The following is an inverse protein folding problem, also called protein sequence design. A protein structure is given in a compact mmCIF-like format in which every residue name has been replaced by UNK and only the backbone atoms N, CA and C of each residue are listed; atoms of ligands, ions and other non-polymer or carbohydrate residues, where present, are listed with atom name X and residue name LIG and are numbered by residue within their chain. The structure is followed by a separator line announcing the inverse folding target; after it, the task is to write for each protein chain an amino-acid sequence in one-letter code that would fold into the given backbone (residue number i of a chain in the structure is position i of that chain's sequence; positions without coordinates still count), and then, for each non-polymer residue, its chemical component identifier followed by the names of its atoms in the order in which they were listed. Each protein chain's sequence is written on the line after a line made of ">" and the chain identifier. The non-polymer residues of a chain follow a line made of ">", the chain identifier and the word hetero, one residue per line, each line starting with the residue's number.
data_IF_984752643671
#
_entry.id   IF_984752643671
#
_cell.length_a   1.000
_cell.length_b   1.000
_cell.length_c   1.000
_cell.angle_alpha   90.00
_cell.angle_beta   90.00
_cell.angle_gamma   90.00
#
_symmetry.space_group_name_H-M   'P 1'
#
loop_
_entity.id
_entity.type
_entity.pdbx_description
1 polymer ?
#
# COMPACT_ATOMS: atom_id res chain seq x y z
N UNK A 1 1.91 -7.72 -36.73
CA UNK A 1 3.51 -7.21 -36.60
C UNK A 1 4.37 -6.02 -36.44
N UNK A 2 3.63 -4.98 -37.52
CA UNK A 2 4.23 -4.11 -37.64
C UNK A 2 4.15 -3.08 -35.82
N UNK A 3 3.23 -3.49 -35.29
CA UNK A 3 2.73 -2.44 -33.91
C UNK A 3 3.73 -3.00 -33.33
N UNK A 4 4.24 -4.01 -33.05
CA UNK A 4 5.13 -4.64 -31.95
C UNK A 4 6.47 -3.48 -32.15
N UNK A 5 7.30 -3.52 -33.64
CA UNK A 5 8.62 -3.01 -33.87
C UNK A 5 8.20 -1.56 -33.56
N UNK A 6 7.45 -0.76 -33.86
CA UNK A 6 6.92 0.80 -33.38
C UNK A 6 7.16 0.86 -31.70
N UNK A 7 6.18 -0.38 -31.15
CA UNK A 7 6.56 0.24 -29.76
C UNK A 7 7.57 -0.10 -29.09
N UNK A 8 8.65 -1.16 -29.63
CA UNK A 8 9.86 -1.71 -29.02
C UNK A 8 10.45 -0.47 -29.10
N UNK A 9 10.41 0.28 -30.22
CA UNK A 9 11.34 1.24 -30.86
C UNK A 9 11.32 2.48 -30.19
N UNK A 10 10.39 2.91 -29.23
CA UNK A 10 10.56 3.68 -28.46
C UNK A 10 10.68 3.81 -26.75
N UNK A 11 11.33 5.04 -26.38
CA UNK A 11 12.07 4.73 -24.78
C UNK A 11 11.24 4.40 -23.77
N UNK A 12 11.28 3.07 -22.97
CA UNK A 12 10.48 2.89 -21.93
C UNK A 12 9.92 4.23 -21.16
N UNK A 13 9.46 4.54 -21.00
CA UNK A 13 9.16 5.47 -20.26
C UNK A 13 8.90 4.99 -18.84
N UNK A 14 8.11 3.80 -18.25
CA UNK A 14 7.40 3.14 -17.27
C UNK A 14 5.93 2.86 -17.51
N UNK A 15 5.49 2.25 -16.64
CA UNK A 15 4.07 1.27 -16.46
C UNK A 15 3.20 2.56 -16.06
N UNK A 16 1.82 2.99 -17.00
CA UNK A 16 0.76 4.06 -16.54
C UNK A 16 -0.35 3.26 -15.53
N UNK A 17 -0.10 2.06 -15.26
CA UNK A 17 -1.16 1.37 -14.27
C UNK A 17 -0.32 1.02 -12.92
N UNK A 18 -1.39 1.84 -11.90
CA UNK A 18 -0.65 1.61 -10.51
C UNK A 18 -1.41 0.13 -10.48
N UNK A 19 -0.23 -0.81 -9.66
CA UNK A 19 -1.29 -2.12 -8.67
C UNK A 19 -1.46 -1.78 -7.89
N UNK A 20 -2.88 -1.71 -7.68
CA UNK A 20 -3.81 -1.46 -6.43
C UNK A 20 -3.95 -2.33 -5.45
N UNK A 21 -2.63 -3.19 -5.15
CA UNK A 21 -1.98 -3.68 -3.99
C UNK A 21 -1.26 -2.87 -3.66
N UNK A 22 -0.55 -1.70 -4.30
CA UNK A 22 0.73 -0.55 -3.95
C UNK A 22 -0.32 0.35 -2.65
N UNK A 23 -1.20 0.53 -2.66
CA UNK A 23 -2.20 1.20 -1.51
C UNK A 23 -1.70 0.63 -0.09
N UNK A 24 -2.02 -0.59 -0.05
CA UNK A 24 -1.76 -1.69 1.12
C UNK A 24 -1.33 -1.18 2.07
N UNK A 25 -1.25 -1.17 3.14
CA UNK A 25 -0.33 -1.04 4.46
C UNK A 25 -0.91 -2.19 5.25
N UNK A 26 0.50 -2.82 5.53
CA UNK A 26 0.58 -4.06 6.64
C UNK A 26 -0.30 -3.67 7.96
N UNK A 27 -0.81 -4.80 8.92
CA UNK A 27 -1.47 -4.42 9.97
C UNK A 27 -0.15 -4.77 10.93
N UNK A 28 0.63 -5.38 11.29
CA UNK A 28 1.85 -5.23 12.06
C UNK A 28 2.64 -4.36 12.58
N UNK A 29 2.85 -3.04 11.52
CA UNK A 29 3.68 -2.05 11.94
C UNK A 29 3.62 -1.48 13.43
N UNK A 30 3.72 -1.90 14.35
CA UNK A 30 3.17 -1.72 15.98
C UNK A 30 4.17 -0.50 15.88
N UNK A 31 5.35 -0.94 16.03
CA UNK A 31 6.41 -0.12 16.50
C UNK A 31 6.63 0.80 15.75
N UNK A 32 6.32 2.12 16.39
CA UNK A 32 6.71 3.31 14.93
C UNK A 32 8.12 3.52 14.60
N UNK A 33 9.04 3.33 15.03
CA UNK A 33 10.30 3.58 14.24
C UNK A 33 10.14 2.31 13.06
N UNK A 34 10.17 1.14 13.36
CA UNK A 34 10.04 0.80 12.09
C UNK A 34 8.71 1.08 11.24
N UNK A 35 7.92 1.60 11.86
CA UNK A 35 6.48 2.22 10.88
C UNK A 35 6.75 3.28 10.24
N UNK A 36 7.41 4.23 10.64
CA UNK A 36 8.09 5.14 10.01
C UNK A 36 9.21 5.25 8.93
N UNK A 37 10.12 4.15 8.90
CA UNK A 37 11.24 3.88 8.13
C UNK A 37 10.52 2.83 6.85
N UNK A 38 9.52 2.20 7.17
CA UNK A 38 8.48 1.34 6.56
C UNK A 38 7.90 2.12 5.67
N UNK A 39 7.28 3.38 6.16
CA UNK A 39 6.41 4.20 5.10
C UNK A 39 7.53 4.75 4.41
N UNK A 40 8.37 5.49 4.87
CA UNK A 40 9.76 6.35 3.30
C UNK A 40 10.13 5.71 2.85
N UNK A 41 10.19 3.95 2.91
CA UNK A 41 11.05 3.36 1.92
C UNK A 41 10.07 3.16 0.96
N UNK A 42 8.82 2.56 1.24
CA UNK A 42 7.50 2.13 0.33
C UNK A 42 7.37 3.23 -0.91
N UNK A 43 7.35 5.03 -0.32
CA UNK A 43 7.05 5.98 -0.96
C UNK A 43 7.66 6.01 -1.68
N UNK A 44 9.50 5.92 -1.28
CA UNK A 44 10.47 6.09 -2.18
C UNK A 44 10.48 5.14 -3.66
N UNK A 45 10.06 3.62 -2.59
CA UNK A 45 10.66 2.58 -3.90
C UNK A 45 9.15 2.79 -5.08
N UNK A 46 7.93 2.56 -4.46
CA UNK A 46 6.91 2.10 -5.00
C UNK A 46 6.28 3.45 -5.79
N UNK A 47 6.16 4.29 -4.88
CA UNK A 47 4.92 6.12 -5.03
C UNK A 47 5.40 7.15 -5.54
N UNK A 48 7.00 7.33 -5.64
CA UNK A 48 7.85 8.08 -5.78
C UNK A 48 7.77 8.76 -7.05
N UNK A 49 6.99 8.34 -8.50
CA UNK A 49 6.23 8.81 -9.81
C UNK A 49 4.81 8.51 -9.78
N UNK A 50 3.85 8.16 -8.94
CA UNK A 50 2.55 8.19 -8.47
C UNK A 50 2.14 8.93 -7.45
N UNK A 51 2.45 10.79 -7.55
CA UNK A 51 1.99 11.77 -6.44
C UNK A 51 0.28 11.44 -6.25
N UNK A 52 -0.49 11.34 -6.98
CA UNK A 52 -1.93 10.91 -6.55
C UNK A 52 -2.30 9.71 -5.85
N UNK A 53 -0.55 9.12 -6.05
CA UNK A 53 -1.53 7.34 -4.98
C UNK A 53 -0.68 7.47 -3.81
N UNK A 54 0.13 8.45 -3.62
CA UNK A 54 1.30 8.75 -1.89
C UNK A 54 0.27 9.43 -1.47
N UNK A 55 -1.06 10.43 -1.46
CA UNK A 55 -1.82 11.11 -0.54
C UNK A 55 -3.07 9.89 0.01
N UNK A 56 -3.34 8.69 -0.93
CA UNK A 56 -4.43 7.89 -0.73
C UNK A 56 -3.27 6.76 0.39
N UNK A 57 -2.28 6.43 0.19
CA UNK A 57 -1.60 5.33 0.41
C UNK A 57 -1.35 6.29 2.06
N UNK A 58 -0.69 7.57 2.12
CA UNK A 58 -0.95 8.37 3.53
C UNK A 58 -2.77 8.29 4.73
N UNK A 59 -3.17 8.29 4.07
CA UNK A 59 -4.83 8.19 4.34
C UNK A 59 -5.24 6.80 4.83
N UNK A 60 -4.40 5.68 4.01
CA UNK A 60 -4.90 4.74 4.69
C UNK A 60 -3.87 3.99 5.89
N UNK A 61 -2.90 4.73 5.84
CA UNK A 61 -2.25 4.49 7.19
C UNK A 61 -2.80 5.10 8.40
N UNK A 62 -3.05 6.29 7.93
CA UNK A 62 -3.64 7.39 9.00
C UNK A 62 -5.23 6.57 9.55
N UNK A 63 -5.64 5.92 8.66
CA UNK A 63 -6.82 5.29 9.28
C UNK A 63 -6.28 4.09 10.08
N UNK A 64 -5.67 3.31 9.32
CA UNK A 64 -5.06 1.83 10.33
C UNK A 64 -4.14 2.13 11.45
N UNK A 65 -3.74 3.43 11.88
CA UNK A 65 -3.18 3.43 12.53
C UNK A 65 -3.59 4.58 13.73
N UNK A 66 -4.44 5.35 13.35
CA UNK A 66 -5.32 6.23 14.31
C UNK A 66 -5.14 6.36 15.24
N UNK A 67 -5.62 5.06 16.10
CA UNK A 67 -5.54 4.17 17.29
C UNK A 67 -4.38 3.67 18.26
N UNK A 68 -3.10 4.05 17.69
CA UNK A 68 -2.06 3.78 18.77
C UNK A 68 -1.84 4.17 20.38
N UNK A 69 -3.20 5.00 20.58
CA UNK A 69 -3.26 5.08 22.28
C UNK A 69 -4.20 4.36 22.43
N UNK A 70 -5.13 3.94 22.35
CA UNK A 70 -5.97 2.66 22.13
C UNK A 70 -5.82 1.33 21.00
N UNK A 71 -5.16 1.03 21.39
CA UNK A 71 -5.10 -0.51 20.48
C UNK A 71 -5.50 -1.40 21.48
N UNK A 72 -6.69 -1.80 21.90
CA UNK A 72 -7.41 -2.70 22.38
C UNK A 72 -7.18 -3.84 21.75
N UNK A 73 -7.22 -4.90 21.95
CA UNK A 73 -6.61 -6.31 21.65
C UNK A 73 -7.48 -6.97 20.18
N UNK A 74 -6.32 -7.41 19.38
CA UNK A 74 -7.15 -7.61 17.57
C UNK A 74 -8.51 -8.49 18.34
N UNK A 75 -9.42 -7.81 17.45
CA UNK A 75 -10.72 -7.99 17.32
C UNK A 75 -10.95 -9.70 16.10
N UNK A 76 -10.65 -10.71 16.95
CA UNK A 76 -10.52 -11.86 16.53
C UNK A 76 -12.22 -12.23 16.00
N UNK A 77 -12.51 -11.76 14.51
CA UNK A 77 -13.79 -12.41 14.39
C UNK A 77 -13.57 -13.30 14.31
N UNK A 78 -14.85 -13.98 15.00
CA UNK A 78 -15.15 -15.79 15.26
C UNK A 78 -15.99 -16.15 13.93
N UNK A 79 -14.91 -16.79 13.51
CA UNK A 79 -14.85 -17.77 12.46
C UNK A 79 -15.89 -18.52 11.96
N UNK A 80 -16.63 -19.12 13.41
CA UNK A 80 -17.87 -19.79 13.01
C UNK A 80 -19.12 -19.38 13.97
N UNK A 81 -20.06 -18.70 13.36
CA UNK A 81 -21.37 -18.67 14.10
C UNK A 81 -21.76 -20.32 14.67
N UNK A 82 -22.00 -21.06 15.61
CA UNK A 82 -22.53 -21.84 15.98
C UNK A 82 -23.49 -22.08 14.90
N UNK A 83 -24.10 -22.42 14.37
CA UNK A 83 -25.27 -23.38 14.28
C UNK A 83 -25.90 -24.93 14.49
N UNK A 84 -25.90 -24.26 15.91
CA UNK A 84 -26.55 -26.03 16.81
C UNK A 84 -28.21 -25.60 17.24
#
# INVERSE_FOLDING_TARGET
>A
LFISAYILSKPFKGFDSVDPRMERVPFDLRQNEIRKEYLSNHITWFLKNHNGEIEKFKESVKELYKDDTELTSPKQLKLFQDNY
#
